data_IF_523631664243
#
_entry.id   IF_523631664243
#
_cell.length_a   1.000
_cell.length_b   1.000
_cell.length_c   1.000
_cell.angle_alpha   90.00
_cell.angle_beta   90.00
_cell.angle_gamma   90.00
#
_symmetry.space_group_name_H-M   'P 1'
#
loop_
_entity.id
_entity.type
_entity.pdbx_description
1 polymer ?
#
# COMPACT_ATOMS: atom_id res chain seq x y z
N UNK A 1 -0.08 7.40 -25.72
CA UNK A 1 0.16 6.95 -24.62
C UNK A 1 -0.88 6.77 -23.37
N UNK A 2 -1.03 6.23 -22.64
CA UNK A 2 -2.58 5.71 -21.60
C UNK A 2 -2.11 7.37 -20.73
N UNK A 3 -0.37 7.48 -20.62
CA UNK A 3 -0.39 8.82 -19.77
C UNK A 3 -0.85 10.19 -20.22
N UNK A 4 -1.33 10.35 -21.57
CA UNK A 4 -1.46 11.27 -22.18
C UNK A 4 -3.05 11.38 -22.05
N UNK A 5 -3.51 10.38 -22.28
CA UNK A 5 -5.28 10.00 -21.72
C UNK A 5 -5.65 10.48 -20.43
N UNK A 6 -4.69 10.38 -19.11
CA UNK A 6 -4.58 10.75 -17.92
C UNK A 6 -4.91 11.64 -17.80
N UNK A 7 -4.21 12.89 -18.44
CA UNK A 7 -3.59 13.95 -18.45
C UNK A 7 -2.33 14.18 -17.81
N UNK A 8 -1.42 13.03 -17.85
CA UNK A 8 -0.35 13.31 -16.91
C UNK A 8 0.70 13.86 -17.57
N UNK A 9 1.25 14.60 -17.43
CA UNK A 9 2.40 15.74 -18.48
C UNK A 9 4.01 15.50 -18.03
N UNK A 10 4.56 14.65 -18.14
CA UNK A 10 6.01 14.17 -17.66
C UNK A 10 6.56 14.70 -19.06
N UNK A 11 6.60 14.98 -20.08
CA UNK A 11 7.46 15.03 -21.27
C UNK A 11 8.79 15.76 -21.26
N UNK A 12 9.05 16.66 -20.46
CA UNK A 12 10.53 17.55 -20.16
C UNK A 12 11.18 17.20 -19.01
N UNK A 13 10.50 16.01 -18.03
CA UNK A 13 10.62 16.15 -16.35
C UNK A 13 11.82 14.90 -16.30
N UNK A 14 13.04 15.46 -15.64
CA UNK A 14 13.68 14.04 -14.73
C UNK A 14 13.12 13.59 -13.06
N UNK A 15 12.00 12.93 -13.58
CA UNK A 15 11.51 12.49 -12.09
C UNK A 15 12.49 11.25 -11.33
N UNK A 16 13.17 11.83 -10.14
CA UNK A 16 13.81 11.15 -9.40
C UNK A 16 13.19 10.15 -8.75
N UNK A 17 12.16 10.56 -8.17
CA UNK A 17 10.77 10.15 -7.26
C UNK A 17 9.90 9.99 -7.28
N UNK A 18 9.30 8.92 -7.24
CA UNK A 18 7.45 9.10 -7.53
C UNK A 18 7.08 8.04 -6.03
N UNK A 19 5.81 8.22 -5.97
CA UNK A 19 5.11 7.82 -5.04
C UNK A 19 2.89 7.64 -5.61
N UNK A 20 2.68 6.23 -5.23
CA UNK A 20 1.56 6.41 -5.20
C UNK A 20 0.75 6.61 -3.41
N UNK A 21 0.02 7.71 -3.16
CA UNK A 21 -0.66 7.78 -1.68
C UNK A 21 -1.93 8.59 -1.88
N UNK A 22 -2.37 8.36 -1.11
CA UNK A 22 -4.55 9.46 -0.97
C UNK A 22 -3.92 10.35 -0.22
N UNK A 23 -3.74 11.87 -0.78
CA UNK A 23 -3.28 13.08 -0.52
C UNK A 23 -4.54 13.07 0.53
N UNK A 24 -5.26 13.68 -0.47
CA UNK A 24 -6.60 14.40 -0.10
C UNK A 24 -8.10 13.43 0.88
N UNK A 25 -7.80 12.14 0.74
CA UNK A 25 -8.63 11.41 1.51
C UNK A 25 -9.76 10.91 0.93
N UNK A 26 -9.87 10.61 -0.59
CA UNK A 26 -11.14 10.93 -1.33
C UNK A 26 -11.10 8.96 -1.27
N UNK A 27 -10.39 8.36 -0.91
CA UNK A 27 -9.87 7.22 -1.40
C UNK A 27 -9.46 6.38 -2.68
N UNK A 28 -9.23 7.26 -3.32
CA UNK A 28 -8.36 7.19 -5.02
C UNK A 28 -7.28 7.47 -4.37
N UNK A 29 -5.98 6.63 -5.11
CA UNK A 29 -4.62 6.82 -4.91
C UNK A 29 -4.30 8.06 -5.75
N UNK A 30 -3.66 8.94 -5.52
CA UNK A 30 -2.98 10.19 -6.43
C UNK A 30 -1.63 9.82 -6.52
N UNK A 31 -1.05 10.80 -7.24
CA UNK A 31 0.73 10.70 -7.52
C UNK A 31 1.48 11.39 -8.10
N UNK A 32 1.79 11.44 -7.07
CA UNK A 32 3.80 12.62 -6.34
C UNK A 32 4.66 12.18 -7.61
N UNK A 33 5.10 13.17 -7.84
CA UNK A 33 6.62 13.23 -8.79
C UNK A 33 7.56 14.36 -8.25
N UNK A 34 8.61 13.83 -7.44
CA UNK A 34 9.90 14.40 -7.11
C UNK A 34 10.74 14.67 -8.58
N UNK A 35 10.73 16.03 -8.49
CA UNK A 35 11.64 16.39 -9.96
C UNK A 35 12.96 16.86 -9.51
N UNK A 36 13.97 16.26 -9.89
CA UNK A 36 15.67 16.38 -9.84
C UNK A 36 15.93 17.34 -11.25
N UNK A 37 16.43 18.17 -10.69
CA UNK A 37 16.98 19.14 -12.26
C UNK A 37 18.08 18.42 -12.53
N UNK A 38 18.52 17.72 -13.44
CA UNK A 38 20.22 17.72 -14.11
C UNK A 38 20.90 18.66 -14.80
N UNK A 39 20.05 19.59 -15.71
CA UNK A 39 20.61 20.15 -16.59
C UNK A 39 19.81 21.77 -16.26
N UNK A 40 20.87 22.54 -15.92
CA UNK A 40 20.69 23.74 -15.23
C UNK A 40 20.20 25.16 -16.93
N UNK A 41 19.74 24.17 -18.18
CA UNK A 41 19.06 24.48 -19.53
C UNK A 41 17.99 24.17 -19.27
N UNK A 42 17.37 23.41 -18.72
CA UNK A 42 15.88 23.39 -19.15
C UNK A 42 14.93 24.10 -17.52
N UNK A 43 14.20 25.13 -18.04
CA UNK A 43 13.60 25.99 -17.08
C UNK A 43 12.26 25.31 -17.02
N UNK A 44 11.67 25.97 -15.86
CA UNK A 44 10.55 25.31 -15.61
C UNK A 44 10.65 23.62 -14.83
N UNK A 45 11.16 22.74 -14.13
CA UNK A 45 11.48 21.97 -13.99
C UNK A 45 10.62 22.38 -12.51
N UNK A 46 9.13 21.68 -11.87
CA UNK A 46 9.06 21.69 -10.54
C UNK A 46 8.42 20.24 -10.16
N UNK A 47 8.31 19.82 -8.57
CA UNK A 47 7.34 18.98 -8.18
C UNK A 47 5.89 18.98 -8.57
N UNK A 48 5.47 17.79 -9.29
CA UNK A 48 3.73 17.86 -9.52
C UNK A 48 3.31 16.72 -8.42
N UNK A 49 2.06 17.03 -8.20
CA UNK A 49 0.95 16.45 -7.62
C UNK A 49 -0.21 16.18 -8.10
N UNK A 50 -0.34 14.72 -8.62
CA UNK A 50 -1.19 15.00 -9.65
C UNK A 50 -2.58 14.13 -9.07
N UNK A 51 -3.67 14.70 -8.84
CA UNK A 51 -4.79 14.09 -7.82
C UNK A 51 -5.44 13.26 -8.99
N UNK A 52 -6.18 12.19 -8.39
CA UNK A 52 -7.35 11.51 -9.34
C UNK A 52 -8.57 11.80 -9.17
N UNK A 53 -9.02 12.25 -9.97
CA UNK A 53 -10.30 12.83 -10.40
C UNK A 53 -11.75 11.64 -10.83
N UNK A 54 -10.99 10.33 -10.81
CA UNK A 54 -11.42 9.32 -11.15
C UNK A 54 -11.56 9.14 -12.24
N UNK A 55 -12.53 7.99 -13.22
CA UNK A 55 -12.46 8.31 -14.60
C UNK A 55 -14.22 8.70 -15.34
N UNK A 56 -13.55 10.24 -15.62
CA UNK A 56 -14.46 11.41 -15.74
C UNK A 56 -15.11 10.95 -17.24
N UNK A 57 -14.76 10.56 -18.23
CA UNK A 57 -15.05 10.51 -19.56
C UNK A 57 -15.48 8.99 -19.73
N UNK A 58 -15.12 8.30 -18.91
CA UNK A 58 -16.03 6.47 -19.55
C UNK A 58 -15.20 5.65 -20.16
N UNK A 59 -13.51 6.14 -20.05
CA UNK A 59 -12.75 5.36 -21.11
C UNK A 59 -11.78 4.29 -20.36
N UNK A 60 -12.28 4.41 -18.86
CA UNK A 60 -11.63 2.98 -17.81
C UNK A 60 -10.26 3.81 -17.66
N UNK A 61 -9.75 4.81 -17.89
CA UNK A 61 -8.26 5.36 -17.54
C UNK A 61 -8.63 6.60 -16.36
N UNK A 62 -8.31 6.11 -15.18
CA UNK A 62 -8.37 7.55 -14.56
C UNK A 62 -7.84 8.95 -14.85
N UNK A 63 -8.88 10.14 -15.13
CA UNK A 63 -8.05 11.33 -15.18
C UNK A 63 -7.36 12.17 -14.30
N UNK A 64 -6.20 12.59 -14.20
CA UNK A 64 -5.60 13.27 -13.22
C UNK A 64 -5.11 14.36 -13.29
N UNK A 65 -5.30 15.87 -12.22
CA UNK A 65 -5.44 17.38 -12.49
C UNK A 65 -3.91 17.48 -11.18
N UNK A 66 -2.87 18.17 -12.38
CA UNK A 66 -1.16 18.57 -11.38
C UNK A 66 -2.34 19.50 -10.36
N UNK A 67 -2.14 19.48 -9.24
CA UNK A 67 -2.87 20.40 -8.05
C UNK A 67 -1.46 21.25 -7.33
N UNK A 68 -0.38 20.42 -7.66
CA UNK A 68 0.86 21.15 -7.10
C UNK A 68 1.26 22.53 -6.78
N UNK A 69 0.53 23.53 -7.69
CA UNK A 69 0.91 24.67 -8.04
C UNK A 69 -0.15 25.25 -6.74
N UNK A 70 -1.56 24.70 -6.68
CA UNK A 70 -2.92 25.18 -6.14
C UNK A 70 -2.51 24.72 -4.53
N UNK A 71 -1.73 23.77 -4.00
CA UNK A 71 -1.35 23.68 -2.48
C UNK A 71 0.15 23.99 -2.20
N UNK A 72 0.88 24.80 -3.30
CA UNK A 72 1.70 25.61 -3.17
C UNK A 72 3.42 24.74 -2.95
N UNK A 73 3.52 23.58 -3.72
CA UNK A 73 3.88 22.51 -2.91
C UNK A 73 4.89 22.33 -4.66
N UNK A 74 4.96 22.64 -5.65
CA UNK A 74 5.39 23.28 -7.04
C UNK A 74 7.07 23.55 -6.69
N UNK A 75 7.27 22.94 -5.73
CA UNK A 75 8.82 23.72 -5.92
C UNK A 75 9.80 23.52 -6.93
N UNK A 76 10.45 24.57 -7.30
CA UNK A 76 11.73 23.92 -8.30
C UNK A 76 13.21 24.05 -7.90
N UNK A 77 12.78 22.99 -6.50
CA UNK A 77 14.43 22.52 -6.12
C UNK A 77 14.47 21.25 -6.58
N UNK A 78 16.12 20.71 -6.84
CA UNK A 78 16.38 19.81 -7.35
C UNK A 78 15.64 18.67 -5.90
N UNK A 79 14.76 18.12 -5.90
CA UNK A 79 14.32 16.82 -5.11
C UNK A 79 14.98 15.55 -5.51
N UNK A 80 15.40 15.26 -4.68
CA UNK A 80 16.25 13.77 -4.84
C UNK A 80 15.71 12.20 -4.49
N UNK A 81 14.94 12.81 -3.49
CA UNK A 81 13.87 11.99 -2.48
C UNK A 81 12.65 11.80 -2.01
N UNK A 82 12.82 11.93 -1.52
CA UNK A 82 10.91 11.70 -0.76
C UNK A 82 10.46 10.97 0.09
N UNK A 83 9.92 10.44 1.29
CA UNK A 83 9.17 9.98 2.30
C UNK A 83 7.81 10.69 2.71
N UNK A 84 7.02 9.20 2.75
CA UNK A 84 5.86 9.85 3.26
C UNK A 84 5.38 9.04 4.58
N UNK A 85 4.82 10.13 5.14
CA UNK A 85 4.63 9.47 6.68
C UNK A 85 3.77 10.50 7.58
N UNK A 86 2.69 10.33 8.24
CA UNK A 86 1.85 11.11 8.86
C UNK A 86 2.78 11.12 10.19
N UNK A 87 3.35 12.01 10.19
CA UNK A 87 4.60 12.60 11.15
C UNK A 87 3.91 13.34 12.34
N UNK A 88 2.92 13.94 12.67
CA UNK A 88 2.53 14.35 13.57
C UNK A 88 1.14 13.75 13.83
N UNK A 89 0.46 12.37 13.42
CA UNK A 89 -0.19 11.50 14.14
C UNK A 89 -1.92 12.05 14.05
N UNK A 90 -1.77 12.79 13.08
CA UNK A 90 -3.36 13.61 12.59
C UNK A 90 -4.39 12.57 11.57
N UNK A 91 -3.41 11.81 10.88
CA UNK A 91 -4.16 10.86 10.21
C UNK A 91 -4.29 11.39 8.85
N UNK A 92 -3.37 12.04 8.15
CA UNK A 92 -3.14 12.25 6.83
C UNK A 92 -1.41 11.93 6.40
N UNK A 93 -0.89 12.19 5.21
CA UNK A 93 0.15 11.98 5.22
C UNK A 93 0.99 12.63 4.73
N UNK A 94 2.14 13.17 5.00
CA UNK A 94 2.96 14.19 5.03
C UNK A 94 4.08 13.96 3.93
N UNK A 95 4.61 14.67 3.24
CA UNK A 95 5.94 14.67 2.22
C UNK A 95 7.21 14.89 3.01
N UNK A 96 8.22 14.41 3.28
CA UNK A 96 9.76 14.86 3.13
C UNK A 96 10.37 14.87 2.37
N UNK A 97 10.62 15.84 2.07
CA UNK A 97 11.32 15.85 0.54
C UNK A 97 13.21 16.30 0.74
N UNK A 98 13.89 15.28 0.41
CA UNK A 98 15.09 15.58 0.35
C UNK A 98 15.77 16.38 -0.61
N UNK A 99 16.68 17.31 -0.96
CA UNK A 99 16.92 18.55 -1.70
C UNK A 99 18.46 17.58 -2.30
N UNK A 100 19.25 18.72 -3.13
CA UNK A 100 20.82 18.60 -3.42
C UNK A 100 21.19 19.77 -3.28
N UNK A 101 20.54 20.50 -3.20
CA UNK A 101 21.10 22.29 -3.19
C UNK A 101 19.85 23.09 -2.53
N UNK A 102 19.64 22.47 -1.08
CA UNK A 102 18.87 23.37 0.05
C UNK A 102 18.50 22.06 1.03
N UNK A 103 18.18 22.76 2.23
CA UNK A 103 17.69 22.38 3.10
C UNK A 103 16.62 21.39 2.88
N UNK A 104 16.31 19.96 3.22
CA UNK A 104 15.61 19.12 3.80
C UNK A 104 13.77 20.37 3.79
N UNK A 105 12.95 19.83 3.31
CA UNK A 105 11.32 20.33 3.39
C UNK A 105 10.64 19.42 4.10
N UNK A 106 9.69 19.61 4.92
CA UNK A 106 8.80 19.09 5.67
C UNK A 106 7.43 20.00 4.77
N UNK A 107 6.70 18.91 4.56
CA UNK A 107 5.50 19.52 3.72
C UNK A 107 4.08 19.47 4.25
N UNK A 108 3.93 19.65 5.17
CA UNK A 108 2.29 19.31 6.36
C UNK A 108 1.23 19.28 5.61
N UNK A 109 0.24 17.98 5.31
CA UNK A 109 -0.88 17.86 4.87
C UNK A 109 -1.71 18.66 5.96
N UNK A 110 -3.13 19.05 5.62
CA UNK A 110 -4.13 19.70 6.37
C UNK A 110 -5.57 18.71 6.04
N UNK A 111 -5.41 17.67 5.00
CA UNK A 111 -6.52 17.13 4.71
C UNK A 111 -7.29 16.69 5.35
N UNK A 112 -7.00 15.61 6.92
CA UNK A 112 -8.06 15.58 7.89
C UNK A 112 -8.59 17.14 8.62
N UNK A 113 -7.64 18.05 8.83
CA UNK A 113 -8.15 19.59 9.69
C UNK A 113 -9.40 19.91 8.49
N UNK A 114 -8.87 19.58 6.70
CA UNK A 114 -9.76 20.31 6.08
C UNK A 114 -11.42 19.74 5.75
N UNK A 115 -11.12 18.15 6.61
CA UNK A 115 -12.18 17.37 6.64
C UNK A 115 -12.73 16.56 5.44
N UNK A 116 -11.65 16.34 4.42
CA UNK A 116 -11.57 16.18 3.08
C UNK A 116 -12.45 14.93 3.13
N UNK A 117 -11.69 13.87 4.48
CA UNK A 117 -11.85 11.88 4.27
C UNK A 117 -11.59 11.53 5.41
N UNK A 118 -12.52 10.36 5.46
CA UNK A 118 -11.73 9.47 7.09
C UNK A 118 -10.96 8.76 6.56
N UNK A 119 -9.68 8.33 7.39
CA UNK A 119 -8.95 7.26 7.12
C UNK A 119 -9.10 6.26 8.26
N UNK A 120 -7.57 5.22 7.83
CA UNK A 120 -7.24 4.23 8.74
C UNK A 120 -5.90 3.80 8.11
N UNK A 121 -5.32 3.96 8.98
CA UNK A 121 -3.53 3.23 9.39
C UNK A 121 -3.46 1.64 10.02
N UNK A 122 -3.16 1.31 8.54
CA UNK A 122 -2.64 -0.19 9.48
C UNK A 122 -1.23 -0.75 9.88
N UNK A 123 -1.14 -0.95 10.74
CA UNK A 123 0.43 -1.55 11.29
C UNK A 123 0.39 -3.11 11.49
N UNK A 124 0.72 -4.28 10.37
CA UNK A 124 0.99 -5.24 10.65
C UNK A 124 2.30 -5.93 11.45
N UNK A 125 2.08 -7.01 12.16
CA UNK A 125 2.90 -7.30 13.15
C UNK A 125 3.07 -8.93 13.14
N UNK A 126 3.69 -9.45 12.29
CA UNK A 126 3.87 -10.92 11.77
C UNK A 126 4.91 -11.39 13.36
N UNK A 127 4.33 -13.18 12.91
CA UNK A 127 5.59 -13.71 14.02
C UNK A 127 6.26 -14.44 13.75
N UNK A 128 7.39 -14.85 14.40
CA UNK A 128 8.60 -15.49 14.32
C UNK A 128 8.50 -16.81 13.25
N UNK A 129 7.27 -17.45 13.60
CA UNK A 129 6.68 -18.81 12.96
C UNK A 129 5.72 -18.10 11.54
N UNK A 130 5.22 -16.76 11.22
CA UNK A 130 5.04 -16.26 10.20
C UNK A 130 5.67 -15.60 9.27
N UNK A 131 4.65 -14.69 9.06
CA UNK A 131 5.58 -13.70 8.39
C UNK A 131 6.51 -12.31 8.89
N UNK A 132 6.81 -11.95 8.23
CA UNK A 132 7.81 -10.95 8.91
C UNK A 132 7.21 -9.85 10.14
N UNK A 133 8.37 -9.09 10.58
CA UNK A 133 7.82 -8.13 11.90
C UNK A 133 7.05 -6.95 11.06
N UNK A 134 7.51 -7.09 10.19
CA UNK A 134 6.00 -5.81 9.61
C UNK A 134 5.50 -6.05 8.75
N UNK A 135 5.07 -7.33 8.52
CA UNK A 135 4.01 -7.72 7.48
C UNK A 135 4.65 -7.27 6.19
N UNK A 136 5.95 -7.29 5.62
CA UNK A 136 5.93 -6.83 4.73
C UNK A 136 5.67 -7.96 3.12
N UNK A 137 5.14 -7.69 2.06
CA UNK A 137 4.79 -8.85 1.32
C UNK A 137 3.69 -9.25 1.69
N UNK A 138 2.68 -9.08 2.74
CA UNK A 138 0.85 -8.48 2.95
C UNK A 138 0.15 -7.74 1.76
N UNK A 139 -1.16 -8.61 1.58
CA UNK A 139 -1.78 -7.59 0.73
C UNK A 139 -2.90 -7.30 1.88
N UNK A 140 -3.40 -6.36 2.06
CA UNK A 140 -4.59 -5.78 2.86
C UNK A 140 -5.74 -5.16 1.78
N UNK A 141 -6.83 -5.76 2.46
CA UNK A 141 -7.84 -4.83 1.72
C UNK A 141 -9.19 -4.39 2.92
N UNK A 142 -9.74 -3.12 2.50
CA UNK A 142 -10.62 -2.58 3.47
C UNK A 142 -12.01 -2.99 2.55
N UNK A 143 -12.48 -3.29 3.44
CA UNK A 143 -13.84 -3.42 3.05
C UNK A 143 -15.28 -2.43 3.26
N UNK A 144 -15.06 -1.88 2.15
CA UNK A 144 -16.41 -0.46 2.71
C UNK A 144 -17.70 -0.94 2.67
N UNK A 145 -18.42 -0.15 3.09
CA UNK A 145 -20.57 -0.69 3.11
C UNK A 145 -20.62 -0.15 2.52
N UNK A 146 -20.39 0.59 1.37
CA UNK A 146 -21.09 0.93 0.20
C UNK A 146 -20.65 -0.68 -0.98
N UNK A 147 -19.75 -1.22 -0.54
CA UNK A 147 -19.30 -2.23 -1.58
C UNK A 147 -17.77 -2.20 -2.11
N UNK A 148 -17.44 -0.85 -1.78
CA UNK A 148 -16.13 -0.49 -2.71
C UNK A 148 -15.14 -1.45 -1.84
N UNK A 149 -13.78 -1.72 -2.16
CA UNK A 149 -12.77 -2.37 -2.00
C UNK A 149 -11.40 -2.06 -2.20
N UNK A 150 -11.07 -1.21 -1.18
CA UNK A 150 -9.64 -0.68 -0.98
C UNK A 150 -8.55 -1.81 -1.08
N UNK A 151 -7.35 -1.60 -1.63
CA UNK A 151 -6.19 -2.62 -1.91
C UNK A 151 -5.20 -2.25 -1.99
N UNK A 152 -4.23 -2.25 -0.54
CA UNK A 152 -2.92 -2.26 -0.36
C UNK A 152 -1.80 -3.03 -0.26
N UNK A 153 -0.68 -3.19 -0.80
CA UNK A 153 0.28 -4.03 -0.01
C UNK A 153 1.53 -3.58 0.66
N UNK A 154 2.23 -4.05 1.59
CA UNK A 154 2.57 -3.88 2.48
C UNK A 154 4.45 -4.32 1.72
N UNK A 155 4.71 -2.69 1.94
CA UNK A 155 6.17 -2.84 1.05
C UNK A 155 7.44 -2.36 1.85
N UNK A 156 8.41 -2.56 1.83
CA UNK A 156 9.33 -1.89 2.15
C UNK A 156 10.17 -1.28 0.93
N UNK A 157 10.35 -0.07 1.42
CA UNK A 157 11.44 0.90 -0.09
C UNK A 157 10.32 1.15 -0.65
N UNK A 158 10.19 2.46 -0.76
CA UNK A 158 9.30 3.49 -2.21
C UNK A 158 9.93 4.24 -2.36
N UNK A 159 10.07 4.73 -3.39
CA UNK A 159 10.91 5.93 -4.02
C UNK A 159 12.36 5.83 -4.46
N UNK A 160 13.23 6.74 -4.48
CA UNK A 160 14.42 6.81 -4.83
C UNK A 160 15.27 7.93 -3.44
N UNK A 161 16.07 6.56 -2.97
CA UNK A 161 16.98 7.73 -1.78
C UNK A 161 15.89 7.71 -0.89
N UNK A 162 14.65 7.31 -0.61
CA UNK A 162 13.74 7.46 0.94
C UNK A 162 13.05 5.98 0.76
N UNK A 163 12.61 6.37 2.21
CA UNK A 163 11.95 4.94 2.71
C UNK A 163 10.38 5.85 3.69
N UNK A 164 9.58 5.43 3.23
CA UNK A 164 8.41 6.24 3.67
C UNK A 164 7.63 4.88 4.96
N UNK A 165 7.15 5.26 5.59
CA UNK A 165 6.39 5.15 7.21
C UNK A 165 6.02 3.34 6.69
N UNK A 166 6.30 2.09 7.12
CA UNK A 166 5.67 0.99 6.65
C UNK A 166 4.17 0.46 6.74
N UNK A 167 3.40 1.56 7.72
CA UNK A 167 2.07 1.52 7.95
C UNK A 167 1.30 1.38 7.16
N UNK A 168 0.89 0.88 6.51
CA UNK A 168 -0.61 1.20 5.35
C UNK A 168 -1.31 2.04 5.52
N UNK A 169 -1.58 2.96 4.32
CA UNK A 169 -2.18 4.15 5.10
C UNK A 169 -3.49 4.08 4.26
N UNK A 170 -4.71 4.25 4.35
CA UNK A 170 -5.85 4.51 3.17
C UNK A 170 -6.90 5.76 3.56
N UNK A 171 -7.19 6.39 2.82
CA UNK A 171 -8.22 7.07 2.79
C UNK A 171 -9.67 6.51 2.49
N UNK A 172 -10.36 7.07 3.27
CA UNK A 172 -11.83 5.92 3.25
C UNK A 172 -12.99 7.39 2.68
N UNK A 173 -13.12 8.58 2.30
CA UNK A 173 -13.88 9.47 2.14
C UNK A 173 -14.83 9.44 2.74
N UNK A 174 -15.78 9.35 2.69
CA UNK A 174 -17.23 9.32 3.88
C UNK A 174 -17.62 8.10 3.67
N UNK A 175 -16.62 7.51 3.57
CA UNK A 175 -17.38 5.75 3.64
C UNK A 175 -16.85 5.30 4.99
N UNK A 176 -17.89 4.10 5.80
CA UNK A 176 -17.31 3.44 6.85
C UNK A 176 -17.02 2.12 6.44
N UNK A 177 -15.78 1.52 7.25
CA UNK A 177 -15.82 0.37 6.88
C UNK A 177 -16.59 -0.86 7.36
N UNK A 178 -16.81 -2.03 6.76
CA UNK A 178 -17.43 -3.06 6.85
C UNK A 178 -16.85 -4.15 7.51
N UNK A 179 -15.31 -4.43 7.00
CA UNK A 179 -14.36 -5.17 7.54
C UNK A 179 -12.90 -4.92 6.85
N UNK A 180 -12.31 -5.81 7.56
CA UNK A 180 -10.57 -5.65 6.67
C UNK A 180 -10.31 -7.40 6.72
N UNK A 181 -9.43 -7.21 5.74
CA UNK A 181 -9.18 -8.97 5.51
C UNK A 181 -6.95 -8.55 5.19
N UNK A 182 -6.74 -9.31 6.03
CA UNK A 182 -4.97 -9.32 5.54
C UNK A 182 -4.85 -10.21 5.43
N UNK A 183 -4.25 -10.55 3.83
CA UNK A 183 -3.34 -12.06 3.45
C UNK A 183 -1.80 -11.89 3.90
N UNK A 184 -1.39 -12.35 4.47
CA UNK A 184 -0.53 -12.85 5.16
C UNK A 184 0.41 -13.36 3.98
N UNK A 185 2.02 -13.27 4.30
CA UNK A 185 2.88 -13.09 3.13
C UNK A 185 2.75 -15.17 3.36
N UNK A 186 2.67 -15.67 4.47
CA UNK A 186 2.71 -17.02 4.64
C UNK A 186 1.64 -17.62 3.51
N UNK A 187 0.45 -17.02 3.04
CA UNK A 187 -0.70 -17.34 2.30
C UNK A 187 -2.37 -17.49 3.21
N UNK A 188 -1.94 -17.46 4.72
CA UNK A 188 -3.45 -17.27 5.42
C UNK A 188 -3.70 -15.91 5.31
N UNK A 189 -5.08 -15.76 5.31
CA UNK A 189 -5.51 -14.53 5.76
C UNK A 189 -7.01 -14.68 6.57
N UNK A 190 -6.77 -13.47 7.59
CA UNK A 190 -7.12 -12.90 8.53
C UNK A 190 -8.34 -12.37 8.52
N UNK A 191 -9.58 -12.27 9.06
CA UNK A 191 -10.59 -11.47 9.01
C UNK A 191 -10.54 -10.46 10.34
N UNK A 192 -10.84 -9.07 9.76
CA UNK A 192 -10.69 -8.30 11.50
C UNK A 192 -12.59 -7.92 11.00
N UNK A 193 -12.98 -7.83 11.91
CA UNK A 193 -14.05 -6.99 11.97
C UNK A 193 -14.12 -6.20 13.08
N UNK A 194 -15.44 -5.11 12.91
CA UNK A 194 -15.40 -3.80 13.90
C UNK A 194 -13.96 -3.22 14.43
N UNK A 195 -13.78 -2.58 12.94
CA UNK A 195 -12.71 -1.46 12.53
C UNK A 195 -13.24 -0.26 12.61
N UNK A 196 -12.53 0.74 13.24
CA UNK A 196 -12.83 2.20 13.37
C UNK A 196 -12.04 3.22 12.27
N UNK A 197 -12.60 3.70 11.78
CA UNK A 197 -12.32 4.86 11.02
C UNK A 197 -11.67 5.76 11.78
N UNK A 198 -11.26 6.61 11.31
CA UNK A 198 -9.65 7.80 12.15
C UNK A 198 -9.19 7.28 13.08
N UNK A 199 -8.49 6.19 13.00
CA UNK A 199 -8.04 5.12 14.01
C UNK A 199 -6.21 4.77 13.34
N UNK A 200 -5.66 3.95 14.50
CA UNK A 200 -4.61 3.61 14.03
C UNK A 200 -4.72 1.95 14.67
N UNK A 201 -4.75 1.07 13.54
CA UNK A 201 -4.96 -0.52 13.77
C UNK A 201 -3.92 -1.12 13.68
N UNK A 202 -3.08 -2.29 14.69
CA UNK A 202 -2.44 -2.82 14.97
C UNK A 202 -3.02 -4.15 15.03
N UNK A 203 -2.45 -4.96 13.54
CA UNK A 203 -3.04 -6.34 13.26
C UNK A 203 -2.03 -7.13 13.70
N UNK A 204 -1.73 -8.30 14.73
CA UNK A 204 -1.29 -9.32 14.85
C UNK A 204 -1.36 -10.31 14.17
N UNK A 205 -0.01 -11.03 13.44
CA UNK A 205 -0.87 -12.27 12.79
C UNK A 205 -0.81 -13.43 13.24
N UNK A 206 -2.07 -13.83 13.54
CA UNK A 206 -2.73 -15.02 14.18
C UNK A 206 -2.14 -16.71 12.98
N UNK A 207 -1.44 -17.09 13.61
CA UNK A 207 -0.93 -18.17 12.94
C UNK A 207 -2.46 -19.44 12.91
N UNK A 208 -2.28 -19.88 11.34
CA UNK A 208 -3.10 -20.77 11.56
C UNK A 208 -3.61 -21.93 12.37
N UNK A 209 -4.96 -22.25 13.01
CA UNK A 209 -4.93 -23.47 13.88
C UNK A 209 -4.20 -24.72 13.58
N UNK A 210 -3.11 -25.33 14.55
CA UNK A 210 -2.69 -26.53 13.97
C UNK A 210 -3.12 -28.07 13.40
N UNK A 211 -2.81 -28.13 12.54
CA UNK A 211 -4.23 -29.16 11.84
C UNK A 211 -4.12 -30.45 12.47
N UNK A 212 -5.19 -30.37 13.49
CA UNK A 212 -5.30 -31.40 14.61
C UNK A 212 -5.07 -32.64 13.94
N UNK A 213 -4.95 -33.27 12.99
CA UNK A 213 -4.72 -34.74 12.53
C UNK A 213 -3.60 -35.33 11.26
N UNK A 214 -2.26 -34.46 11.88
CA UNK A 214 -1.28 -34.47 10.88
C UNK A 214 -1.19 -36.35 11.36
N UNK A 215 -1.28 -36.43 12.58
CA UNK A 215 -1.37 -38.57 13.02
C UNK A 215 -2.42 -39.38 12.09
N UNK A 216 -3.26 -39.12 11.81
CA UNK A 216 -4.24 -39.41 11.21
C UNK A 216 -4.20 -39.43 9.73
N UNK A 217 -3.63 -38.54 8.95
CA UNK A 217 -2.95 -38.54 7.95
C UNK A 217 -1.71 -38.94 7.32
N UNK A 218 -0.85 -39.33 8.62
CA UNK A 218 0.29 -40.41 8.63
C UNK A 218 -0.11 -41.54 8.41
N UNK A 219 -0.88 -41.86 9.52
CA UNK A 219 -1.28 -43.59 9.60
C UNK A 219 -2.16 -43.40 8.55
N UNK A 220 -2.82 -42.99 8.08
CA UNK A 220 -3.58 -43.79 6.27
C UNK A 220 -2.31 -43.84 5.56
N UNK A 221 -1.41 -42.95 5.34
CA UNK A 221 -0.33 -43.03 4.60
C UNK A 221 0.68 -44.09 4.64
N UNK A 222 0.75 -44.39 6.41
CA UNK A 222 2.15 -45.85 6.38
C UNK A 222 1.18 -46.77 6.26
N UNK A 223 -0.60 -46.89 6.34
CA UNK A 223 -1.47 -47.91 5.98
C UNK A 223 -1.43 -48.57 4.74
N UNK A 224 -1.58 -47.45 3.89
CA UNK A 224 -1.35 -47.15 2.26
C UNK A 224 -0.06 -48.34 1.89
N UNK A 225 1.09 -47.72 2.42
CA UNK A 225 2.35 -48.38 2.11
C UNK A 225 2.41 -49.59 2.53
N UNK A 226 1.96 -49.75 3.63
CA UNK A 226 2.17 -51.27 4.64
C UNK A 226 1.09 -51.94 3.33
N UNK A 227 -0.25 -51.59 2.62
CA UNK A 227 -0.99 -52.62 1.91
C UNK A 227 0.14 -53.17 1.14
N UNK A 228 0.71 -51.72 0.20
CA UNK A 228 1.41 -52.07 -1.09
C UNK A 228 2.68 -53.21 -0.97
N UNK A 229 2.92 -53.05 0.31
CA UNK A 229 4.31 -53.95 0.60
C UNK A 229 3.77 -54.87 0.45
N UNK A 230 2.66 -55.56 1.33
CA UNK A 230 2.01 -56.82 1.63
C UNK A 230 1.82 -57.64 0.34
N UNK A 231 0.54 -56.76 -0.84
CA UNK A 231 0.26 -56.85 -1.80
C UNK A 231 0.84 -58.26 -2.32
N UNK A 232 2.21 -57.98 -2.72
CA UNK A 232 2.53 -59.18 -3.58
C UNK A 232 2.77 -60.42 -2.83
N UNK A 233 2.81 -60.65 -1.50
CA UNK A 233 3.05 -61.90 -0.85
C UNK A 233 1.79 -62.50 -0.44
N UNK A 234 0.36 -61.75 -0.55
CA UNK A 234 -0.56 -62.46 -0.48
C UNK A 234 -1.03 -62.72 -1.75
N UNK A 235 -0.66 -62.56 -2.55
CA UNK A 235 -0.88 -63.47 -3.98
C UNK A 235 0.30 -64.18 -4.49
N UNK A 236 1.10 -65.04 -3.42
CA UNK A 236 2.02 -65.96 -3.62
C UNK A 236 1.36 -67.33 -3.09
N UNK A 237 0.28 -66.93 -2.53
CA UNK A 237 -0.28 -68.16 -1.45
C UNK A 237 -1.45 -68.13 -2.30
N UNK A 238 -2.26 -67.86 -3.19
CA UNK A 238 -3.44 -68.33 -4.09
C UNK A 238 -3.13 -69.32 -5.31
#
# INVERSE_FOLDING_TARGET
EASDQAGINTNILVNWDCHFFDYDLDGDMDLWFGVGRINQYISNQYNSLYRNDGDLNGDGIPDFTDVAGELGIAGTNKTMGTALADYDNDGDLDILMAHSDRSVILWRNTAVEDGTGAWLKVRLHGTELGSNSHGIGCLVKVHLEDGTVLVQHAYAGDGFLGSSDPAIHFGLGNQTIEYLEVTWSTGYTQIIEEVETNSVLNVEEELPPPVKDFSAYILAVLSLILILLLWPLLQRNS
#
